data_IF_464507197250
#
_entry.id   IF_464507197250
#
_cell.length_a   1.000
_cell.length_b   1.000
_cell.length_c   1.000
_cell.angle_alpha   90.00
_cell.angle_beta   90.00
_cell.angle_gamma   90.00
#
_symmetry.space_group_name_H-M   'P 1'
#
loop_
_entity.id
_entity.type
_entity.pdbx_description
1 polymer ?
#
# COMPACT_ATOMS: atom_id res chain seq x y z
N UNK A 1 -22.99 -4.73 15.33
CA UNK A 1 -21.27 -5.09 15.10
C UNK A 1 -20.95 -3.37 15.05
N UNK A 2 -21.24 -2.62 14.48
CA UNK A 2 -20.82 -1.17 14.57
C UNK A 2 -20.37 -0.57 16.00
N UNK A 3 -20.76 -0.57 16.74
CA UNK A 3 -20.95 0.02 17.65
C UNK A 3 -19.44 -0.92 18.52
N UNK A 4 -19.19 -1.89 18.25
CA UNK A 4 -18.05 -2.69 18.84
C UNK A 4 -16.73 -2.00 18.84
N UNK A 5 -16.82 -1.79 17.14
CA UNK A 5 -15.45 -1.49 16.24
C UNK A 5 -15.14 0.49 16.47
N UNK A 6 -16.43 1.34 16.63
CA UNK A 6 -16.33 2.39 17.32
C UNK A 6 -15.67 2.80 18.39
N UNK A 7 -16.36 1.62 19.34
CA UNK A 7 -15.91 1.67 21.04
C UNK A 7 -14.54 1.38 20.83
N UNK A 8 -13.43 0.25 19.97
CA UNK A 8 -12.42 -0.26 19.64
C UNK A 8 -11.60 0.58 19.47
N UNK A 9 -12.12 1.98 18.42
CA UNK A 9 -11.47 2.99 17.96
C UNK A 9 -10.86 3.76 19.09
N UNK A 10 -11.93 4.28 19.31
CA UNK A 10 -11.74 5.35 20.16
C UNK A 10 -10.82 4.65 21.77
N UNK A 11 -11.01 4.22 21.97
CA UNK A 11 -10.31 3.40 23.28
C UNK A 11 -8.62 3.45 22.23
N UNK A 12 -8.38 3.28 21.58
CA UNK A 12 -7.33 3.17 20.84
C UNK A 12 -6.70 4.41 20.32
N UNK A 13 -7.77 5.95 20.02
CA UNK A 13 -7.10 7.10 19.86
C UNK A 13 -7.11 7.77 21.31
N UNK A 14 -7.91 6.99 22.48
CA UNK A 14 -7.54 7.45 23.59
C UNK A 14 -6.73 7.06 24.47
N UNK A 15 -5.65 5.95 23.80
CA UNK A 15 -4.04 5.60 24.32
C UNK A 15 -3.28 6.01 23.99
N UNK A 16 -3.54 6.69 22.68
CA UNK A 16 -2.53 7.30 21.73
C UNK A 16 -2.30 8.80 22.45
N UNK A 17 -3.90 9.30 23.12
CA UNK A 17 -3.27 10.81 23.50
C UNK A 17 -2.90 10.58 24.70
N UNK A 18 -3.08 9.08 25.38
CA UNK A 18 -1.96 9.33 27.03
C UNK A 18 -0.86 8.74 26.67
N UNK A 19 -0.19 8.15 25.78
CA UNK A 19 0.93 8.39 25.62
C UNK A 19 1.78 9.73 25.18
N UNK A 20 0.89 10.25 24.19
CA UNK A 20 1.41 11.98 23.85
C UNK A 20 1.72 12.80 25.73
N UNK A 21 0.29 12.78 26.66
CA UNK A 21 0.42 13.03 27.99
C UNK A 21 2.16 12.96 28.42
N UNK A 22 2.38 11.58 28.57
CA UNK A 22 3.27 10.86 29.17
C UNK A 22 5.26 11.49 28.33
N UNK A 23 4.44 11.30 27.50
CA UNK A 23 6.11 11.67 26.37
C UNK A 23 6.30 13.06 27.27
N UNK A 24 5.91 14.36 27.45
CA UNK A 24 5.66 15.62 27.77
C UNK A 24 6.91 15.27 28.77
N UNK A 25 6.92 14.08 29.57
CA UNK A 25 8.07 13.70 31.06
C UNK A 25 9.11 13.21 30.62
N UNK A 26 9.56 12.89 29.17
CA UNK A 26 10.74 12.21 28.63
C UNK A 26 11.78 12.66 27.93
N UNK A 27 12.73 12.08 28.06
CA UNK A 27 13.98 12.33 27.63
C UNK A 27 13.68 12.35 26.29
N UNK A 28 14.31 13.33 25.29
CA UNK A 28 14.32 13.26 24.11
C UNK A 28 14.11 12.05 22.60
N UNK A 29 15.40 11.14 23.64
CA UNK A 29 15.31 9.63 22.60
C UNK A 29 13.97 9.07 22.79
N UNK A 30 13.64 8.66 24.06
CA UNK A 30 12.16 7.68 24.30
C UNK A 30 11.15 8.81 23.95
N UNK A 31 11.27 9.88 23.72
CA UNK A 31 9.71 10.66 23.33
C UNK A 31 9.84 10.32 21.60
N UNK A 32 11.03 10.10 20.87
CA UNK A 32 10.43 9.45 19.68
C UNK A 32 9.99 8.31 19.27
N UNK A 33 10.65 7.60 20.32
CA UNK A 33 9.95 5.90 20.11
C UNK A 33 8.32 6.59 20.41
N UNK A 34 7.57 7.42 21.45
CA UNK A 34 6.34 7.12 21.80
C UNK A 34 5.60 8.20 20.24
N UNK A 35 6.46 8.96 20.15
CA UNK A 35 5.81 9.38 18.24
C UNK A 35 5.63 8.34 17.30
N UNK A 36 6.40 7.22 17.32
CA UNK A 36 6.32 6.26 16.34
C UNK A 36 5.40 5.26 16.77
N UNK A 37 5.19 4.91 17.65
CA UNK A 37 4.17 4.02 18.53
C UNK A 37 2.74 5.08 18.80
N UNK A 38 2.50 6.07 18.79
CA UNK A 38 1.23 6.88 18.50
C UNK A 38 1.06 6.94 16.92
N UNK A 39 2.05 6.72 15.80
CA UNK A 39 1.80 6.83 14.25
C UNK A 39 1.35 5.57 14.03
N UNK A 40 2.05 4.41 14.52
CA UNK A 40 1.59 3.11 14.40
C UNK A 40 -0.11 2.73 14.88
N UNK A 41 -0.61 3.62 16.10
CA UNK A 41 -2.25 3.67 16.70
C UNK A 41 -2.73 4.00 15.63
N UNK A 42 -2.38 5.53 15.11
CA UNK A 42 -3.15 5.77 14.41
C UNK A 42 -3.08 5.27 13.03
N UNK A 43 -2.38 4.42 12.26
CA UNK A 43 -2.42 3.87 10.83
C UNK A 43 -3.35 2.52 11.05
N UNK A 44 -3.40 2.05 12.40
CA UNK A 44 -4.50 1.05 12.83
C UNK A 44 -6.12 1.31 13.02
N UNK A 45 -5.82 2.47 13.78
CA UNK A 45 -7.30 2.67 13.65
C UNK A 45 -7.75 3.45 12.17
N UNK A 46 -7.19 4.04 11.27
CA UNK A 46 -7.54 4.26 9.71
C UNK A 46 -7.46 2.47 8.78
N UNK A 47 -6.82 1.60 9.82
CA UNK A 47 -6.87 0.60 8.73
C UNK A 47 -8.57 -0.60 9.59
N UNK A 48 -8.75 -0.06 10.55
CA UNK A 48 -9.74 -0.68 11.04
C UNK A 48 -11.17 0.18 10.43
N UNK A 49 -11.22 1.44 10.35
CA UNK A 49 -12.28 2.10 9.66
C UNK A 49 -12.06 1.96 8.37
N UNK A 50 -11.13 1.76 7.82
CA UNK A 50 -11.47 1.17 6.28
C UNK A 50 -12.19 -0.25 6.23
N UNK A 51 -11.67 -1.55 7.12
CA UNK A 51 -12.38 -2.57 7.11
C UNK A 51 -14.07 -2.44 7.28
N UNK A 52 -14.10 -1.28 8.43
CA UNK A 52 -15.59 -1.42 9.19
C UNK A 52 -16.77 -0.59 8.08
N UNK A 53 -16.32 -0.03 7.21
CA UNK A 53 -16.66 0.97 6.48
C UNK A 53 -17.15 0.18 5.13
N UNK A 54 -16.05 -0.50 4.75
CA UNK A 54 -16.27 -1.40 3.45
C UNK A 54 -16.63 -0.69 1.83
N UNK A 55 -15.97 0.41 1.92
CA UNK A 55 -16.39 1.99 1.34
C UNK A 55 -15.13 1.96 0.67
N UNK A 56 -14.70 2.21 -0.49
CA UNK A 56 -14.08 3.26 -1.09
C UNK A 56 -12.81 4.11 -0.52
N UNK A 57 -11.51 4.16 -0.87
CA UNK A 57 -10.46 4.81 -0.13
C UNK A 57 -10.86 6.18 -0.57
N UNK A 58 -10.99 7.14 -0.32
CA UNK A 58 -10.65 8.85 -0.54
C UNK A 58 -10.24 9.02 -2.00
N UNK A 59 -9.14 8.59 -2.01
CA UNK A 59 -7.64 8.69 -3.15
C UNK A 59 -8.57 8.10 -4.45
N UNK A 60 -9.07 7.13 -4.33
CA UNK A 60 -10.22 6.84 -6.00
C UNK A 60 -11.52 7.77 -6.13
N UNK A 61 -11.87 8.92 -5.82
CA UNK A 61 -12.59 9.33 -6.02
C UNK A 61 -12.42 10.39 -7.49
N UNK A 62 -11.33 10.93 -7.41
CA UNK A 62 -10.36 11.50 -8.59
C UNK A 62 -9.81 10.38 -9.58
N UNK A 63 -10.22 9.03 -9.06
CA UNK A 63 -9.70 7.51 -9.78
C UNK A 63 -8.39 7.11 -9.69
N UNK A 64 -8.39 5.97 -10.19
CA UNK A 64 -6.75 5.42 -9.86
C UNK A 64 -5.77 6.02 -10.59
N UNK A 65 -5.88 6.47 -11.33
CA UNK A 65 -4.76 7.52 -12.06
C UNK A 65 -4.37 9.16 -11.03
N UNK A 66 -5.08 9.60 -10.67
CA UNK A 66 -4.69 10.78 -9.36
C UNK A 66 -4.37 10.07 -8.29
N UNK A 67 -4.72 8.96 -8.02
CA UNK A 67 -4.50 7.95 -6.47
C UNK A 67 -2.86 7.76 -6.61
N UNK A 68 -2.56 6.97 -8.21
CA UNK A 68 -1.36 6.91 -8.54
C UNK A 68 -0.32 7.80 -8.85
N UNK A 69 -0.99 8.89 -9.19
CA UNK A 69 0.38 10.39 -8.88
C UNK A 69 0.58 11.07 -7.90
N UNK A 70 -0.35 10.89 -6.71
CA UNK A 70 -0.33 10.57 -5.52
C UNK A 70 1.17 10.09 -5.11
N UNK A 71 1.15 8.93 -4.93
CA UNK A 71 2.11 7.74 -4.64
C UNK A 71 3.45 7.99 -5.58
N UNK A 72 3.68 8.75 -6.72
CA UNK A 72 4.64 8.84 -7.30
C UNK A 72 5.20 10.27 -6.65
N UNK A 73 4.13 11.29 -6.44
CA UNK A 73 4.51 12.43 -5.86
C UNK A 73 5.37 12.03 -4.53
N UNK A 74 4.97 11.00 -3.50
CA UNK A 74 5.79 10.54 -2.03
C UNK A 74 7.02 9.79 -2.79
N UNK A 75 7.68 9.20 -3.44
CA UNK A 75 8.13 8.73 -4.02
C UNK A 75 10.20 9.18 -3.92
N UNK A 76 10.65 9.25 -3.25
CA UNK A 76 12.22 9.49 -3.14
C UNK A 76 13.42 9.29 -3.99
N UNK A 77 12.97 8.81 -4.79
CA UNK A 77 13.55 7.97 -5.91
C UNK A 77 12.52 7.89 -7.23
N UNK A 78 13.53 8.49 -8.29
CA UNK A 78 13.00 8.25 -9.76
C UNK A 78 11.70 7.37 -10.25
N UNK A 79 10.62 7.79 -10.23
CA UNK A 79 8.97 7.07 -10.63
C UNK A 79 8.38 7.31 -12.31
N UNK A 80 8.73 6.38 -12.65
CA UNK A 80 8.00 6.64 -13.99
C UNK A 80 7.09 5.67 -14.06
N UNK A 81 5.77 6.98 -14.23
CA UNK A 81 4.33 6.15 -13.83
C UNK A 81 3.65 6.64 -15.65
N UNK A 82 3.10 5.42 -15.91
CA UNK A 82 2.28 5.46 -17.27
C UNK A 82 0.77 5.12 -16.65
N UNK A 83 -0.39 4.89 -16.62
CA UNK A 83 -1.62 5.07 -16.58
C UNK A 83 -2.49 5.07 -17.94
N UNK A 84 -2.62 3.95 -18.54
CA UNK A 84 -3.45 3.90 -19.82
C UNK A 84 -5.08 3.91 -19.81
N UNK A 85 -5.55 4.10 -20.51
CA UNK A 85 -7.23 4.62 -20.48
C UNK A 85 -7.88 3.88 -19.84
N UNK A 86 -8.70 4.05 -19.04
CA UNK A 86 -9.40 2.64 -17.75
C UNK A 86 -10.77 3.01 -17.99
N UNK A 87 -11.19 1.96 -18.46
CA UNK A 87 -12.64 1.88 -18.75
C UNK A 87 -13.41 1.84 -17.54
N UNK A 88 -15.22 1.63 -17.07
CA UNK A 88 -15.92 1.07 -16.16
C UNK A 88 -15.15 0.18 -15.90
N UNK A 89 -14.54 0.08 -14.76
CA UNK A 89 -13.58 -1.01 -14.04
C UNK A 89 -14.21 -1.08 -12.58
N UNK A 90 -14.56 -2.01 -11.92
CA UNK A 90 -15.28 -2.46 -10.48
C UNK A 90 -14.25 -1.38 -9.48
N UNK A 91 -14.79 -0.67 -8.44
CA UNK A 91 -14.00 -0.27 -7.41
C UNK A 91 -13.46 -1.16 -7.09
N UNK A 92 -13.81 -2.09 -6.68
CA UNK A 92 -12.81 -3.61 -5.37
C UNK A 92 -11.95 -3.70 -6.89
N UNK A 93 -11.90 -3.91 -7.93
CA UNK A 93 -10.58 -4.02 -8.85
C UNK A 93 -9.70 -2.72 -8.87
N UNK A 94 -10.35 -1.77 -9.02
CA UNK A 94 -9.38 -0.33 -8.52
C UNK A 94 -8.82 -0.36 -7.35
N UNK A 95 -9.15 -0.54 -6.31
CA UNK A 95 -8.30 -0.54 -5.35
C UNK A 95 -7.81 -2.08 -4.82
N UNK A 96 -8.01 -3.19 -5.36
CA UNK A 96 -7.07 -4.18 -5.19
C UNK A 96 -5.36 -3.58 -6.52
N UNK A 97 -5.65 -3.12 -7.43
CA UNK A 97 -4.41 -2.18 -8.58
C UNK A 97 -4.36 -1.53 -7.80
N UNK A 98 -4.21 -0.40 -6.73
CA UNK A 98 -3.87 0.47 -6.41
C UNK A 98 -2.97 0.45 -5.48
N UNK A 99 -3.55 -1.05 -4.29
CA UNK A 99 -2.73 -1.38 -3.81
C UNK A 99 -1.85 -2.35 -3.32
N UNK A 100 -1.51 -3.23 -4.87
CA UNK A 100 -0.73 -3.95 -5.05
C UNK A 100 0.27 -3.04 -5.63
N UNK A 101 0.21 -1.71 -6.30
CA UNK A 101 1.14 -1.04 -6.49
C UNK A 101 1.31 0.33 -5.38
N UNK A 102 1.03 0.35 -4.12
CA UNK A 102 1.46 0.70 -2.89
C UNK A 102 2.57 -0.21 -2.13
N UNK A 103 2.04 -1.73 -2.53
CA UNK A 103 2.71 -2.50 -1.61
C UNK A 103 4.03 -2.95 -2.18
N UNK A 104 4.24 -2.86 -3.73
CA UNK A 104 4.69 -3.04 -4.15
C UNK A 104 6.16 -2.02 -4.15
N UNK A 105 5.86 -0.73 -4.50
CA UNK A 105 6.28 0.56 -4.08
C UNK A 105 7.07 0.38 -2.65
N UNK A 106 6.28 0.11 -1.75
CA UNK A 106 6.86 0.22 -0.30
C UNK A 106 8.28 -0.88 -0.09
N UNK A 107 8.28 -1.98 -0.55
CA UNK A 107 8.58 -3.02 -1.20
C UNK A 107 10.15 -2.56 -1.25
N UNK A 108 10.15 -1.96 -2.28
CA UNK A 108 11.19 -1.47 -3.05
C UNK A 108 12.07 -0.71 -2.23
N UNK A 109 11.15 0.47 -2.13
CA UNK A 109 11.84 1.89 -0.78
C UNK A 109 12.60 1.01 0.00
N UNK A 110 12.11 -0.25 0.97
CA UNK A 110 12.50 -0.81 1.86
C UNK A 110 13.65 -1.83 1.76
N UNK A 111 13.90 -2.46 0.41
CA UNK A 111 14.40 -3.46 0.39
C UNK A 111 15.37 -3.50 -0.93
N UNK A 112 15.23 -2.91 -2.54
CA UNK A 112 15.66 -3.15 -3.38
C UNK A 112 16.71 -2.72 -3.25
N UNK A 113 17.13 -1.48 -2.75
CA UNK A 113 18.50 -0.57 -3.26
C UNK A 113 18.33 -0.19 -4.38
N UNK A 114 16.93 0.10 -5.25
CA UNK A 114 16.67 0.73 -6.16
C UNK A 114 17.23 1.95 -6.40
N UNK A 115 16.99 2.10 -7.92
CA UNK A 115 17.78 3.77 -8.49
C UNK A 115 16.31 4.62 -9.07
N UNK A 116 15.66 3.40 -9.51
CA UNK A 116 14.27 4.36 -10.16
C UNK A 116 13.07 2.75 -9.84
N UNK A 117 11.90 3.60 -10.30
CA UNK A 117 10.77 2.29 -10.15
C UNK A 117 10.10 2.62 -11.45
N UNK A 118 9.40 1.93 -12.24
CA UNK A 118 8.21 1.88 -13.06
C UNK A 118 7.22 1.23 -12.78
N UNK A 119 6.25 1.95 -13.26
CA UNK A 119 4.91 1.68 -12.65
C UNK A 119 4.03 1.76 -14.36
N UNK A 120 3.37 0.58 -14.19
CA UNK A 120 2.69 0.83 -15.54
C UNK A 120 1.01 0.14 -15.31
N UNK A 121 -0.10 0.42 -15.59
CA UNK A 121 -1.27 -0.04 -15.43
C UNK A 121 -1.90 0.39 -16.71
N UNK A 122 -2.80 -0.66 -17.32
CA UNK A 122 -3.38 -0.87 -18.46
C UNK A 122 -4.41 -1.97 -18.20
N UNK A 123 -5.81 -0.76 -18.96
CA UNK A 123 -6.95 -1.69 -18.84
C UNK A 123 -6.81 -3.02 -19.66
N UNK A 124 -7.61 -4.64 -19.40
CA UNK A 124 -7.64 -5.43 -20.25
C UNK A 124 -8.81 -5.61 -20.25
N UNK A 125 -9.80 -5.51 -21.11
CA UNK A 125 -11.29 -6.02 -21.27
C UNK A 125 -12.03 -5.18 -19.96
N UNK A 126 -12.41 -6.05 -18.55
CA UNK A 126 -12.94 -5.55 -17.17
C UNK A 126 -11.86 -5.78 -16.81
N UNK A 127 -10.61 -5.98 -16.80
CA UNK A 127 -9.48 -5.90 -15.67
C UNK A 127 -8.83 -4.80 -15.42
N UNK A 128 -7.64 -4.99 -14.74
CA UNK A 128 -6.52 -4.29 -14.62
C UNK A 128 -5.10 -4.61 -14.67
N UNK A 129 -4.68 -4.51 -15.76
CA UNK A 129 -2.93 -5.24 -15.77
C UNK A 129 -2.24 -3.96 -15.02
N UNK A 130 -1.90 -4.41 -14.18
CA UNK A 130 -0.69 -3.51 -12.78
C UNK A 130 1.10 -4.09 -13.14
N UNK A 131 1.76 -3.11 -13.85
CA UNK A 131 3.51 -4.22 -13.80
C UNK A 131 4.04 -2.80 -13.15
N UNK A 132 4.51 -3.29 -11.97
CA UNK A 132 6.10 -2.66 -11.08
C UNK A 132 7.46 -3.11 -11.23
N UNK A 133 7.91 -2.57 -12.11
CA UNK A 133 9.67 -2.98 -12.08
C UNK A 133 10.21 -1.98 -10.85
N UNK A 134 11.04 -2.06 -10.85
CA UNK A 134 12.46 -1.95 -9.93
C UNK A 134 13.87 -2.38 -11.02
N UNK A 135 14.74 -1.59 -10.20
CA UNK A 135 16.55 -1.48 -10.66
C UNK A 135 17.66 -2.16 -10.01
N UNK A 136 16.89 -2.84 -8.67
CA UNK A 136 17.34 -2.85 -7.35
C UNK A 136 18.14 -4.24 -7.35
N UNK A 137 18.60 -5.01 -6.18
CA UNK A 137 19.22 -6.09 -6.42
C UNK A 137 18.38 -7.27 -6.37
N UNK A 138 17.67 -7.52 -6.44
CA UNK A 138 16.38 -8.36 -7.09
C UNK A 138 16.63 -9.68 -5.75
N UNK A 139 16.91 -10.76 -6.43
CA UNK A 139 16.81 -12.16 -5.43
C UNK A 139 15.51 -12.50 -4.67
N UNK A 140 14.39 -12.03 -4.91
CA UNK A 140 13.33 -12.53 -4.05
C UNK A 140 12.77 -13.39 -4.52
N UNK A 141 12.25 -14.29 -3.36
CA UNK A 141 11.86 -15.89 -3.99
C UNK A 141 10.52 -16.01 -4.26
N UNK A 142 9.99 -16.82 -5.47
CA UNK A 142 9.03 -16.97 -6.22
C UNK A 142 7.56 -16.66 -5.34
N UNK A 143 7.93 -17.43 -3.81
CA UNK A 143 7.37 -17.74 -2.58
C UNK A 143 7.39 -16.73 -1.71
N UNK A 144 8.08 -15.85 -1.69
CA UNK A 144 8.12 -14.45 -1.01
C UNK A 144 6.90 -14.16 -0.43
N UNK A 145 6.92 -13.72 1.04
CA UNK A 145 5.71 -13.62 1.95
C UNK A 145 4.73 -12.44 1.45
N UNK A 146 4.36 -12.03 0.09
CA UNK A 146 3.47 -11.50 -0.59
C UNK A 146 1.96 -12.16 -0.43
N UNK A 147 1.97 -13.10 0.67
CA UNK A 147 0.78 -14.02 0.66
C UNK A 147 -0.82 -12.84 1.56
N UNK A 148 -0.70 -11.55 1.60
CA UNK A 148 -1.66 -10.93 1.96
C UNK A 148 -2.14 -10.14 0.71
N UNK A 149 -1.10 -9.98 0.07
CA UNK A 149 -1.22 -9.74 -1.43
C UNK A 149 -1.63 -10.48 -2.55
N UNK A 150 -1.13 -11.91 -2.37
CA UNK A 150 -1.96 -12.85 -3.37
C UNK A 150 -3.31 -13.08 -2.67
N UNK A 151 -3.77 -13.31 -1.60
CA UNK A 151 -5.06 -13.30 -1.21
C UNK A 151 -6.14 -12.24 -1.52
N UNK A 152 -5.91 -11.33 -1.73
CA UNK A 152 -6.44 -10.05 -1.96
C UNK A 152 -6.58 -9.92 -3.48
N UNK A 153 -5.52 -10.29 -4.68
CA UNK A 153 -5.71 -10.71 -5.77
C UNK A 153 -6.24 -11.54 -5.88
N UNK A 154 -6.08 -12.82 -5.49
CA UNK A 154 -7.66 -13.45 -5.90
C UNK A 154 -8.61 -13.95 -5.39
N UNK A 155 -9.06 -12.99 -4.58
CA UNK A 155 -10.46 -12.42 -4.05
C UNK A 155 -11.66 -11.78 -4.98
N UNK A 156 -10.37 -11.10 -5.60
CA UNK A 156 -11.08 -10.41 -7.12
C UNK A 156 -10.98 -11.20 -8.48
N UNK A 157 -10.83 -12.79 -8.00
CA UNK A 157 -10.26 -13.75 -9.48
C UNK A 157 -9.47 -13.10 -10.41
N UNK A 158 -8.13 -12.31 -9.52
CA UNK A 158 -7.12 -12.06 -10.50
C UNK A 158 -6.04 -13.18 -10.00
N UNK A 159 -4.83 -12.76 -10.80
CA UNK A 159 -3.21 -13.49 -10.40
C UNK A 159 -2.07 -12.31 -10.73
N UNK A 160 -1.51 -12.78 -9.58
CA UNK A 160 0.06 -11.94 -8.77
C UNK A 160 1.23 -12.92 -9.13
N UNK A 161 1.98 -12.18 -10.05
CA UNK A 161 3.30 -13.11 -10.94
C UNK A 161 4.39 -11.90 -9.78
N UNK A 162 5.34 -12.30 -9.53
CA UNK A 162 6.42 -12.06 -8.81
C UNK A 162 7.99 -12.49 -9.99
N UNK A 163 8.36 -11.51 -10.47
CA UNK A 163 9.52 -12.37 -11.53
C UNK A 163 10.76 -11.54 -10.89
N UNK A 164 12.22 -11.76 -10.21
CA UNK A 164 13.11 -11.79 -9.72
C UNK A 164 14.19 -11.89 -10.07
N UNK A 165 15.31 -11.31 -10.72
CA UNK A 165 16.49 -12.31 -10.63
C UNK A 165 17.69 -11.27 -9.85
N UNK A 166 18.72 -12.04 -9.17
CA UNK A 166 19.81 -11.60 -8.29
C UNK A 166 20.26 -10.89 -9.37
N UNK A 167 20.77 -9.27 -8.59
CA UNK A 167 21.46 -8.28 -9.35
C UNK A 167 20.67 -7.51 -10.67
N UNK A 168 19.34 -8.38 -11.25
CA UNK A 168 18.58 -7.86 -12.03
C UNK A 168 16.84 -7.05 -11.60
N UNK A 169 16.39 -6.31 -10.53
CA UNK A 169 15.82 -6.33 -9.97
C UNK A 169 14.35 -7.34 -9.67
N UNK A 170 13.37 -6.69 -9.49
CA UNK A 170 12.11 -7.12 -8.91
C UNK A 170 10.79 -6.96 -9.72
N UNK A 171 10.39 -7.92 -11.00
CA UNK A 171 9.17 -7.51 -11.50
C UNK A 171 7.73 -7.82 -10.95
N UNK A 172 6.66 -7.09 -10.29
CA UNK A 172 5.44 -7.57 -9.81
C UNK A 172 4.54 -7.07 -10.76
N UNK A 173 3.70 -8.32 -10.96
CA UNK A 173 2.84 -8.26 -12.07
C UNK A 173 0.81 -8.72 -11.79
N UNK A 174 0.37 -7.75 -11.53
CA UNK A 174 -0.99 -8.76 -11.25
C UNK A 174 -2.16 -8.58 -12.44
N UNK A 175 -3.04 -9.56 -12.77
CA UNK A 175 -3.65 -9.10 -13.21
C UNK A 175 -5.37 -8.71 -12.60
N UNK A 176 -5.84 -7.97 -12.17
CA UNK A 176 -7.21 -8.14 -11.29
C UNK A 176 -8.25 -7.09 -11.47
#
# INVERSE_FOLDING_TARGET
ERDLHDGAQQRIVATGMRLRLLQEHLPAEQAAEVDTAVAELRGTVDELRRIAQGVRPILLDDGLAAALTAVKASSPIPFDLMVGDLPAVSDIRMLTAYLVVTEAVANVLKHAQASRISVTVAARQDRLAVEVVDDGIGGVPDDAPLTALRDRVVSVGGTLGIRSTPSGGTTIQAVV
#
